data_IF_911831939093
#
_entry.id   IF_911831939093
#
_cell.length_a   1.000
_cell.length_b   1.000
_cell.length_c   1.000
_cell.angle_alpha   90.00
_cell.angle_beta   90.00
_cell.angle_gamma   90.00
#
_symmetry.space_group_name_H-M   'P 1'
#
loop_
_entity.id
_entity.type
_entity.pdbx_description
1 polymer ?
#
# COMPACT_ATOMS: atom_id res chain seq x y z
N UNK A 1 2.02 -60.98 15.93
CA UNK A 1 2.00 -60.50 14.42
C UNK A 1 0.66 -59.76 14.33
N UNK A 2 1.30 -58.22 14.59
CA UNK A 2 0.06 -57.52 14.34
C UNK A 2 0.59 -56.11 12.94
N UNK A 3 0.20 -56.41 12.17
CA UNK A 3 0.37 -55.18 10.98
C UNK A 3 0.15 -53.66 11.51
N UNK A 4 1.51 -53.41 11.27
CA UNK A 4 1.80 -51.62 11.72
C UNK A 4 0.66 -51.34 10.10
N UNK A 5 -0.04 -49.66 10.87
CA UNK A 5 -0.62 -48.99 9.89
C UNK A 5 0.61 -48.44 9.29
N UNK A 6 1.08 -48.47 8.20
CA UNK A 6 2.18 -47.21 7.53
C UNK A 6 1.08 -46.47 7.10
N UNK A 7 0.96 -45.22 7.82
CA UNK A 7 0.52 -44.11 7.50
C UNK A 7 1.41 -42.92 6.71
N UNK A 8 1.02 -42.57 5.60
CA UNK A 8 1.83 -41.87 4.40
C UNK A 8 2.72 -40.62 5.18
N UNK A 9 3.72 -40.25 5.10
CA UNK A 9 4.38 -38.96 5.54
C UNK A 9 3.31 -37.81 5.13
N UNK A 10 3.23 -36.69 5.92
CA UNK A 10 2.50 -35.28 6.36
C UNK A 10 3.14 -34.72 4.27
N UNK A 11 2.25 -33.99 3.85
CA UNK A 11 2.23 -33.19 2.89
C UNK A 11 3.54 -32.07 3.27
N UNK A 12 4.53 -32.38 2.28
CA UNK A 12 5.92 -31.50 2.95
C UNK A 12 5.20 -29.93 2.89
N UNK A 13 5.45 -29.14 4.19
CA UNK A 13 5.65 -27.83 4.26
C UNK A 13 6.68 -27.24 3.30
N UNK A 14 5.83 -27.15 2.43
CA UNK A 14 6.76 -26.21 1.14
C UNK A 14 7.80 -24.57 1.95
N UNK A 15 9.07 -25.11 1.80
CA UNK A 15 10.03 -24.30 2.40
C UNK A 15 10.07 -22.99 1.86
N UNK A 16 9.68 -21.86 2.88
CA UNK A 16 9.37 -20.52 2.54
C UNK A 16 10.48 -19.54 1.71
N UNK A 17 11.40 -20.45 1.27
CA UNK A 17 13.01 -19.91 0.80
C UNK A 17 12.90 -19.29 -0.65
N UNK A 18 11.91 -19.31 -1.92
CA UNK A 18 11.78 -19.19 -3.34
C UNK A 18 10.89 -18.46 -3.46
N UNK A 19 10.35 -17.50 -3.35
CA UNK A 19 8.87 -16.41 -3.81
C UNK A 19 9.53 -15.86 -4.59
N UNK A 20 9.73 -15.48 -5.86
CA UNK A 20 10.04 -14.38 -6.68
C UNK A 20 10.05 -13.39 -6.15
N UNK A 21 11.02 -12.48 -5.89
CA UNK A 21 10.85 -11.10 -5.65
C UNK A 21 9.67 -10.19 -5.50
N UNK A 22 9.31 -10.25 -6.74
CA UNK A 22 8.47 -9.47 -6.91
C UNK A 22 7.09 -9.77 -6.21
N UNK A 23 6.70 -11.06 -6.42
CA UNK A 23 5.84 -11.68 -5.10
C UNK A 23 6.09 -11.39 -3.89
N UNK A 24 7.10 -11.87 -3.46
CA UNK A 24 7.71 -11.62 -2.01
C UNK A 24 7.15 -9.81 -1.45
N UNK A 25 7.82 -9.25 -2.90
CA UNK A 25 7.13 -7.63 -2.49
C UNK A 25 5.63 -7.34 -2.07
N UNK A 26 5.23 -7.96 -2.67
CA UNK A 26 3.45 -8.07 -3.23
C UNK A 26 2.78 -8.45 -1.53
N UNK A 27 3.54 -9.51 -1.07
CA UNK A 27 3.21 -10.15 0.02
C UNK A 27 3.77 -8.75 1.52
N UNK A 28 4.45 -8.22 1.23
CA UNK A 28 5.10 -7.16 2.31
C UNK A 28 3.97 -6.22 2.15
N UNK A 29 3.61 -5.21 1.15
CA UNK A 29 2.71 -4.97 1.23
C UNK A 29 1.31 -5.16 1.77
N UNK A 30 0.89 -6.15 1.12
CA UNK A 30 -0.27 -6.40 1.37
C UNK A 30 -0.24 -7.22 3.09
N UNK A 31 0.98 -7.41 3.64
CA UNK A 31 1.23 -7.49 5.22
C UNK A 31 0.52 -6.20 5.95
N UNK A 32 1.15 -4.97 5.62
CA UNK A 32 0.27 -3.65 6.17
C UNK A 32 -0.66 -3.46 5.92
N UNK A 33 -1.48 -3.74 4.48
CA UNK A 33 -2.73 -3.34 4.37
C UNK A 33 -3.77 -4.42 4.72
N UNK A 34 -3.13 -5.53 5.32
CA UNK A 34 -3.99 -6.62 6.62
C UNK A 34 -4.63 -5.88 8.03
N UNK A 35 -3.58 -4.68 8.16
CA UNK A 35 -4.33 -3.85 9.58
C UNK A 35 -5.50 -3.41 9.23
N UNK A 36 -5.48 -3.08 7.90
CA UNK A 36 -7.39 -3.05 7.71
C UNK A 36 -8.43 -3.06 7.17
N UNK A 37 -8.11 -4.12 6.46
CA UNK A 37 -8.44 -4.50 5.08
C UNK A 37 -8.32 -6.47 5.32
N UNK A 38 -8.65 -6.55 6.33
CA UNK A 38 -8.20 -8.21 6.34
C UNK A 38 -8.57 -9.64 5.54
N UNK A 39 -9.65 -9.37 4.98
CA UNK A 39 -10.77 -10.41 4.16
C UNK A 39 -10.35 -10.10 3.43
N UNK A 40 -10.04 -8.76 2.69
CA UNK A 40 -9.65 -8.47 1.29
C UNK A 40 -8.51 -9.12 1.17
N UNK A 41 -7.37 -8.65 1.79
CA UNK A 41 -6.00 -9.62 1.79
C UNK A 41 -5.88 -10.93 1.72
N UNK A 42 -6.82 -11.82 2.83
CA UNK A 42 -6.95 -13.16 2.57
C UNK A 42 -7.89 -13.62 1.22
N UNK A 43 -8.67 -13.33 0.25
CA UNK A 43 -8.92 -13.22 -1.31
C UNK A 43 -7.78 -12.80 -2.37
N UNK A 44 -6.75 -12.01 -1.77
CA UNK A 44 -5.83 -11.89 -2.41
C UNK A 44 -4.45 -13.05 -2.07
N UNK A 45 -4.80 -13.20 -1.07
CA UNK A 45 -3.55 -14.54 -1.11
C UNK A 45 -4.40 -15.73 -1.53
N UNK A 46 -5.00 -15.99 -1.53
CA UNK A 46 -6.14 -17.39 -2.32
C UNK A 46 -5.92 -16.74 -3.49
N UNK A 47 -6.08 -16.17 -4.38
CA UNK A 47 -5.43 -15.52 -5.90
C UNK A 47 -4.25 -15.71 -6.19
N UNK A 48 -3.34 -15.54 -5.09
CA UNK A 48 -1.81 -15.57 -5.32
C UNK A 48 -1.10 -16.93 -5.48
N UNK A 49 -2.24 -17.91 -4.71
CA UNK A 49 -1.81 -18.87 -4.11
C UNK A 49 -0.47 -18.84 -2.69
N UNK A 50 -1.03 -18.05 -1.93
CA UNK A 50 0.06 -17.98 -0.95
C UNK A 50 -0.71 -17.98 0.37
N UNK A 51 0.28 -18.65 0.97
CA UNK A 51 -0.32 -18.28 2.59
C UNK A 51 0.00 -17.50 3.81
N UNK A 52 -0.73 -17.24 4.73
CA UNK A 52 -0.24 -16.11 5.35
C UNK A 52 1.14 -16.42 6.17
N UNK A 53 1.64 -17.18 6.56
CA UNK A 53 2.69 -17.53 6.91
C UNK A 53 3.94 -17.42 5.78
N UNK A 54 3.74 -17.40 4.54
CA UNK A 54 4.58 -16.41 3.67
C UNK A 54 4.49 -15.55 3.36
N UNK A 55 3.48 -14.82 3.45
CA UNK A 55 2.90 -12.90 3.56
C UNK A 55 3.97 -12.58 4.94
N UNK A 56 4.09 -13.14 6.19
CA UNK A 56 4.63 -12.65 7.53
C UNK A 56 6.34 -13.01 7.28
N UNK A 57 6.57 -13.80 6.49
CA UNK A 57 7.92 -14.25 6.17
C UNK A 57 8.19 -13.15 5.20
N UNK A 58 7.51 -12.85 4.01
CA UNK A 58 8.18 -11.76 3.31
C UNK A 58 8.31 -10.46 3.98
N UNK A 59 7.46 -10.13 4.81
CA UNK A 59 7.39 -9.31 5.60
C UNK A 59 8.41 -8.74 6.39
N UNK A 60 8.79 -10.31 7.45
CA UNK A 60 10.15 -10.47 8.01
C UNK A 60 11.43 -9.74 7.02
N UNK A 61 12.09 -10.67 6.48
CA UNK A 61 13.12 -10.49 5.14
C UNK A 61 13.16 -8.91 4.82
N UNK A 62 12.30 -8.49 4.85
CA UNK A 62 11.91 -7.33 3.93
C UNK A 62 12.10 -6.15 5.27
N UNK A 63 11.31 -6.13 6.16
CA UNK A 63 12.29 -5.44 7.09
C UNK A 63 13.56 -5.41 8.23
N UNK A 64 13.75 -6.97 7.73
CA UNK A 64 15.78 -7.16 8.57
C UNK A 64 16.48 -6.75 7.01
N UNK A 65 16.10 -6.77 5.67
CA UNK A 65 16.81 -5.91 5.06
C UNK A 65 17.07 -4.35 4.90
N UNK A 66 15.83 -3.77 5.51
CA UNK A 66 15.64 -2.07 5.43
C UNK A 66 16.29 -1.95 6.73
N UNK A 67 16.46 -2.79 7.87
CA UNK A 67 17.25 -2.00 9.05
C UNK A 67 18.87 -2.30 8.65
N UNK A 68 19.02 -3.02 8.07
CA UNK A 68 20.50 -3.17 7.72
C UNK A 68 21.58 -2.37 7.09
N UNK A 69 22.55 -1.93 7.77
CA UNK A 69 23.47 -0.71 7.37
C UNK A 69 24.11 -0.89 6.15
N UNK A 70 23.88 -1.65 5.05
CA UNK A 70 24.00 -1.51 3.73
C UNK A 70 22.36 -1.42 3.12
N UNK A 71 21.35 -0.78 3.29
CA UNK A 71 19.93 -0.63 3.14
C UNK A 71 19.98 1.13 3.05
N UNK A 72 21.28 1.68 3.76
CA UNK A 72 21.06 3.58 3.47
C UNK A 72 20.89 3.95 2.35
N UNK A 73 21.40 3.00 1.24
CA UNK A 73 21.11 3.36 -0.30
C UNK A 73 19.73 3.64 -1.12
N UNK A 74 18.96 4.32 -0.44
CA UNK A 74 17.66 4.44 -1.06
C UNK A 74 17.28 3.54 -1.75
N UNK A 75 17.08 3.22 -3.28
CA UNK A 75 16.74 2.45 -4.10
C UNK A 75 17.70 1.11 -4.17
N UNK A 76 18.41 1.28 -3.47
CA UNK A 76 19.53 -0.84 -3.83
C UNK A 76 18.17 -1.83 -2.81
N UNK A 77 17.62 -1.77 -2.26
CA UNK A 77 16.53 -3.03 -1.42
C UNK A 77 15.78 -2.93 -2.31
N UNK A 78 14.98 -1.68 -2.72
CA UNK A 78 13.61 -1.91 -4.39
C UNK A 78 14.56 -2.81 -5.14
N UNK A 79 15.69 -2.11 -6.10
CA UNK A 79 16.05 -3.14 -6.84
C UNK A 79 16.31 -4.23 -6.77
N UNK A 80 17.29 -4.38 -5.36
CA UNK A 80 16.99 -6.24 -5.42
C UNK A 80 16.20 -6.94 -4.58
N UNK A 81 15.35 -6.55 -5.07
CA UNK A 81 13.73 -6.97 -5.32
C UNK A 81 13.04 -7.41 -6.11
N UNK A 82 13.12 -6.16 -6.60
CA UNK A 82 11.95 -6.20 -7.74
C UNK A 82 13.03 -5.80 -9.67
N UNK A 83 13.84 -5.92 -8.69
CA UNK A 83 14.83 -6.40 -10.67
C UNK A 83 15.02 -4.86 -11.06
N UNK A 84 14.76 -4.56 -12.43
CA UNK A 84 14.99 -3.85 -13.27
C UNK A 84 13.70 -3.05 -13.14
N UNK A 85 13.74 -1.76 -13.04
CA UNK A 85 11.94 -0.81 -13.06
C UNK A 85 12.11 -0.84 -14.62
N UNK A 86 10.66 -0.58 -14.87
CA UNK A 86 10.04 -0.72 -16.04
C UNK A 86 10.02 0.58 -16.49
N UNK A 87 10.16 1.57 -15.82
CA UNK A 87 10.36 3.03 -16.49
C UNK A 87 11.05 3.35 -15.24
N UNK A 88 12.06 4.66 -15.54
CA UNK A 88 12.70 6.07 -14.54
C UNK A 88 12.32 7.15 -15.24
N UNK A 89 11.67 8.30 -14.43
CA UNK A 89 11.15 9.12 -15.25
C UNK A 89 11.73 10.67 -13.86
N UNK A 90 12.58 11.25 -15.10
CA UNK A 90 12.77 12.65 -14.06
C UNK A 90 11.75 13.64 -14.15
N UNK A 91 11.60 13.66 -12.51
CA UNK A 91 9.96 14.49 -12.49
C UNK A 91 10.98 15.89 -11.45
N UNK A 92 10.00 17.51 -12.23
CA UNK A 92 10.06 18.36 -11.34
C UNK A 92 9.60 18.73 -10.30
N UNK A 93 9.34 18.59 -9.36
CA UNK A 93 8.56 19.04 -8.39
C UNK A 93 9.01 20.03 -7.69
N UNK A 94 8.36 21.56 -7.84
CA UNK A 94 9.11 23.02 -7.16
C UNK A 94 10.39 22.98 -7.69
N UNK A 95 10.67 23.45 -7.38
CA UNK A 95 12.52 23.79 -7.44
C UNK A 95 13.74 22.20 -7.82
N UNK A 96 13.11 20.97 -6.97
CA UNK A 96 13.60 19.78 -6.96
C UNK A 96 13.56 18.95 -8.04
N UNK A 97 14.59 18.37 -8.78
CA UNK A 97 14.74 17.62 -9.29
C UNK A 97 14.68 16.19 -8.64
N UNK A 98 13.45 15.17 -9.31
CA UNK A 98 13.34 13.77 -8.64
C UNK A 98 13.00 12.85 -10.12
N UNK A 99 14.12 11.55 -9.39
CA UNK A 99 13.06 10.32 -10.40
C UNK A 99 12.19 9.73 -10.01
N UNK A 100 11.45 9.44 -10.61
CA UNK A 100 10.54 8.48 -10.53
C UNK A 100 10.82 7.12 -10.69
N UNK A 101 11.13 5.88 -10.15
CA UNK A 101 10.93 4.77 -10.47
C UNK A 101 10.46 3.88 -10.52
N UNK A 102 9.27 3.40 -11.77
CA UNK A 102 8.14 2.20 -11.26
C UNK A 102 8.37 0.73 -11.46
N UNK A 103 7.41 0.04 -11.07
CA UNK A 103 7.58 -1.69 -11.59
C UNK A 103 6.46 -2.22 -11.17
N UNK A 104 6.17 -2.96 -12.19
CA UNK A 104 4.67 -3.97 -12.33
C UNK A 104 4.67 -4.49 -10.95
N UNK A 105 3.45 -4.55 -10.59
CA UNK A 105 2.97 -5.17 -9.46
C UNK A 105 1.50 -6.43 -9.73
N UNK A 106 1.92 -7.25 -10.08
CA UNK A 106 1.44 -8.19 -10.89
C UNK A 106 -0.48 -8.65 -10.05
N UNK A 107 -0.46 -8.22 -8.96
CA UNK A 107 -1.81 -8.24 -8.12
C UNK A 107 -2.85 -7.18 -8.75
N UNK A 108 -1.84 -5.78 -9.23
CA UNK A 108 -2.85 -5.02 -9.23
C UNK A 108 -1.93 -4.43 -10.94
N UNK A 109 -2.55 -5.01 -11.98
CA UNK A 109 -1.93 -4.99 -13.59
C UNK A 109 -2.02 -3.42 -13.47
N UNK A 110 -3.26 -2.79 -13.27
CA UNK A 110 -3.32 -0.98 -13.80
C UNK A 110 -2.47 -0.47 -12.30
N UNK A 111 -1.83 -1.12 -11.94
CA UNK A 111 -1.09 0.04 -11.00
C UNK A 111 0.67 -0.28 -10.76
N UNK A 112 1.13 0.69 -10.54
CA UNK A 112 2.92 0.78 -10.08
C UNK A 112 3.14 0.70 -9.05
N UNK A 113 4.25 0.06 -8.40
CA UNK A 113 5.15 0.54 -7.14
C UNK A 113 6.18 1.49 -7.81
N UNK A 114 5.83 2.95 -7.17
CA UNK A 114 6.69 4.23 -7.66
C UNK A 114 7.59 4.03 -6.55
N UNK A 115 8.92 4.74 -6.42
CA UNK A 115 9.65 5.14 -5.85
C UNK A 115 10.57 6.36 -6.20
N UNK A 116 9.83 7.62 -5.38
CA UNK A 116 10.51 9.07 -5.88
C UNK A 116 11.78 8.84 -5.27
N UNK A 117 12.96 9.64 -5.87
CA UNK A 117 14.36 9.34 -4.96
C UNK A 117 14.19 11.28 -5.29
N UNK A 118 14.97 11.74 -4.04
CA UNK A 118 15.49 13.16 -3.99
C UNK A 118 16.91 13.61 -4.80
N UNK A 119 17.12 14.35 -5.10
CA UNK A 119 18.45 14.73 -5.33
C UNK A 119 19.50 14.07 -4.12
N UNK A 120 20.41 12.83 -4.71
CA UNK A 120 21.33 12.30 -4.01
C UNK A 120 20.90 10.77 -3.45
N UNK A 121 19.54 10.37 -3.85
CA UNK A 121 19.43 8.96 -4.10
C UNK A 121 18.57 8.36 -2.65
N UNK A 122 18.29 9.41 -1.97
CA UNK A 122 17.68 9.14 -1.14
C UNK A 122 15.82 8.69 -0.85
N UNK A 123 15.26 7.79 -1.41
CA UNK A 123 13.74 7.72 -1.49
C UNK A 123 12.78 8.81 -0.22
N UNK A 124 12.21 9.46 -1.20
CA UNK A 124 11.11 10.86 -0.48
C UNK A 124 9.99 9.85 -0.21
N UNK A 125 9.37 9.21 -1.66
CA UNK A 125 8.44 8.59 -0.86
C UNK A 125 8.20 7.13 -2.29
N UNK A 126 7.35 6.11 -1.25
CA UNK A 126 7.21 4.80 -2.31
C UNK A 126 5.58 4.04 -1.98
N UNK A 127 5.46 3.89 -3.14
CA UNK A 127 3.58 4.04 -2.95
C UNK A 127 3.53 3.57 -4.20
N UNK A 128 1.87 3.06 -4.48
CA UNK A 128 1.04 2.35 -5.79
C UNK A 128 0.48 3.67 -6.46
N UNK A 129 1.27 3.79 -7.51
CA UNK A 129 0.19 4.78 -8.74
C UNK A 129 -0.59 3.84 -9.56
N UNK A 130 -0.84 4.90 -10.28
CA UNK A 130 -2.06 4.57 -11.48
C UNK A 130 -0.92 4.33 -12.67
N UNK A 131 -1.05 3.28 -13.55
CA UNK A 131 0.01 2.86 -14.50
C UNK A 131 -0.54 4.07 -15.54
N UNK A 132 0.99 4.52 -16.35
CA UNK A 132 0.51 5.53 -17.38
C UNK A 132 -0.74 4.25 -18.63
N UNK A 133 -1.71 5.31 -18.63
CA UNK A 133 -2.88 4.95 -19.73
C UNK A 133 -3.86 3.80 -18.87
N UNK A 134 -3.71 3.56 -18.08
CA UNK A 134 -4.73 3.15 -17.60
C UNK A 134 -6.01 3.72 -16.79
N UNK A 135 -6.97 3.17 -17.08
CA UNK A 135 -8.27 3.91 -16.78
C UNK A 135 -8.15 4.34 -15.35
N UNK A 136 -8.61 5.38 -14.69
CA UNK A 136 -8.59 6.04 -13.39
C UNK A 136 -10.12 5.73 -12.56
N UNK A 137 -10.62 5.56 -11.87
CA UNK A 137 -11.45 5.40 -11.36
C UNK A 137 -12.34 6.85 -11.24
N UNK A 138 -13.70 6.86 -11.63
CA UNK A 138 -14.57 7.85 -11.22
C UNK A 138 -15.14 7.91 -10.21
N UNK A 139 -14.28 8.81 -9.29
CA UNK A 139 -14.82 9.38 -7.90
C UNK A 139 -15.46 10.43 -7.93
N UNK A 140 -16.74 10.45 -7.84
CA UNK A 140 -18.04 11.60 -8.02
C UNK A 140 -18.39 11.45 -6.46
N UNK A 141 -19.02 10.58 -5.50
CA UNK A 141 -19.19 10.54 -4.20
C UNK A 141 -18.09 9.69 -3.46
N UNK A 142 -18.54 10.28 -1.82
CA UNK A 142 -17.76 9.26 -0.92
C UNK A 142 -17.75 7.43 -0.81
N UNK A 143 -19.24 7.17 -1.65
CA UNK A 143 -19.60 5.91 -1.79
C UNK A 143 -18.30 5.57 -3.12
N UNK A 144 -17.86 5.92 -4.00
CA UNK A 144 -16.82 5.51 -4.97
C UNK A 144 -15.48 4.94 -4.38
N UNK A 145 -15.36 5.56 -3.16
CA UNK A 145 -14.28 4.83 -1.92
C UNK A 145 -13.98 3.69 -1.70
N UNK A 146 -14.07 2.85 -2.74
CA UNK A 146 -13.51 1.57 -2.47
C UNK A 146 -12.70 1.09 -1.67
N UNK A 147 -11.78 0.47 -0.94
CA UNK A 147 -10.93 -0.14 -0.72
C UNK A 147 -10.19 -1.02 -2.07
N UNK A 148 -8.51 0.22 -1.61
CA UNK A 148 -7.95 -0.39 -3.02
C UNK A 148 -8.25 -0.23 -4.45
N UNK A 149 -9.24 1.02 -4.70
CA UNK A 149 -10.12 0.83 -5.82
C UNK A 149 -8.93 2.14 -6.39
N UNK A 150 -9.12 3.42 -5.54
CA UNK A 150 -8.19 4.42 -5.83
C UNK A 150 -6.93 4.39 -5.01
N UNK A 151 -6.32 5.66 -5.50
CA UNK A 151 -4.98 6.15 -5.19
C UNK A 151 -4.87 7.50 -4.42
N UNK A 152 -4.04 7.73 -3.80
CA UNK A 152 -3.91 9.38 -2.93
C UNK A 152 -4.16 10.32 -3.70
N UNK A 153 -2.84 10.15 -5.11
CA UNK A 153 -2.96 11.21 -5.68
C UNK A 153 -4.89 11.70 -7.07
N UNK A 154 -5.27 10.52 -7.17
CA UNK A 154 -6.57 10.24 -7.42
C UNK A 154 -7.56 10.62 -6.67
N UNK A 155 -8.17 10.36 -5.23
CA UNK A 155 -8.71 11.06 -4.78
C UNK A 155 -8.39 12.04 -4.43
N UNK A 156 -7.66 13.12 -4.31
CA UNK A 156 -6.45 14.31 -4.15
C UNK A 156 -6.93 15.64 -5.02
N UNK A 157 -7.04 14.68 -6.33
CA UNK A 157 -7.68 15.10 -7.61
C UNK A 157 -8.95 15.50 -7.40
N UNK A 158 -9.80 14.23 -7.70
CA UNK A 158 -11.24 14.10 -7.40
C UNK A 158 -12.05 14.99 -6.82
N UNK A 159 -11.60 15.48 -5.07
CA UNK A 159 -12.40 16.14 -4.11
C UNK A 159 -11.35 17.23 -3.33
N UNK A 160 -11.45 18.76 -4.56
CA UNK A 160 -10.38 19.00 -4.09
C UNK A 160 -11.33 20.51 -3.03
N UNK A 161 -10.63 21.37 -1.99
CA UNK A 161 -9.89 21.10 -1.59
C UNK A 161 -9.09 19.99 -0.48
N UNK A 162 -8.31 19.31 -1.07
CA UNK A 162 -7.70 17.73 -0.32
C UNK A 162 -6.45 18.54 0.40
N UNK A 163 -6.17 17.99 2.16
CA UNK A 163 -5.27 18.39 2.97
C UNK A 163 -4.60 17.25 3.21
N UNK A 164 -2.97 17.06 2.91
CA UNK A 164 -2.76 16.01 3.72
C UNK A 164 -2.67 15.98 4.94
N UNK A 165 -2.10 14.61 5.30
CA UNK A 165 -2.35 14.76 6.92
C UNK A 165 -1.81 13.85 6.89
N UNK A 166 -0.54 13.73 8.58
CA UNK A 166 0.27 12.71 8.78
C UNK A 166 -0.64 11.07 9.43
N UNK A 167 -0.06 10.10 8.67
CA UNK A 167 -0.27 8.39 9.05
C UNK A 167 -0.32 8.34 10.64
N UNK A 168 -0.85 7.34 10.75
CA UNK A 168 -0.33 6.78 11.98
C UNK A 168 0.74 5.50 12.14
N UNK A 169 1.29 5.81 10.60
CA UNK A 169 2.85 4.42 10.58
C UNK A 169 3.69 4.88 9.25
N UNK A 170 5.12 5.11 8.94
CA UNK A 170 5.50 5.77 7.75
C UNK A 170 4.90 5.04 6.60
N UNK A 171 4.29 4.49 6.27
CA UNK A 171 3.98 3.33 4.81
C UNK A 171 2.48 4.51 4.80
N UNK A 172 1.71 4.90 6.07
CA UNK A 172 0.40 5.21 6.02
C UNK A 172 0.03 6.78 5.86
N UNK A 173 -0.83 7.36 4.99
CA UNK A 173 -1.28 8.50 4.62
C UNK A 173 -2.32 8.71 4.90
N UNK A 174 -2.71 9.58 5.16
CA UNK A 174 -4.32 10.37 5.39
C UNK A 174 -4.26 11.00 4.93
N UNK A 175 -5.50 11.75 3.87
CA UNK A 175 -6.01 13.39 3.34
C UNK A 175 -7.51 13.60 3.93
N UNK A 176 -7.51 14.72 4.48
CA UNK A 176 -8.85 15.27 4.76
C UNK A 176 -9.01 15.55 3.51
N UNK A 177 -10.85 15.65 3.25
CA UNK A 177 -11.19 15.93 1.28
C UNK A 177 -12.64 15.97 2.07
N UNK A 178 -13.40 17.73 1.12
CA UNK A 178 -14.80 17.40 1.30
C UNK A 178 -15.56 17.06 0.44
N UNK A 179 -16.14 15.64 0.07
CA UNK A 179 -16.56 15.45 -0.86
C UNK A 179 -18.57 15.25 -0.84
N UNK A 180 -19.07 14.81 -1.69
CA UNK A 180 -20.54 14.53 -1.57
C UNK A 180 -20.80 12.62 -1.19
N UNK A 181 -21.75 12.80 -0.46
CA UNK A 181 -22.62 11.98 0.09
C UNK A 181 -23.24 11.01 -1.07
N UNK A 182 -23.58 9.86 -0.91
CA UNK A 182 -24.42 8.70 -1.25
C UNK A 182 -25.76 9.51 -1.78
N UNK A 183 -26.34 10.80 -1.59
CA UNK A 183 -27.67 11.48 -0.89
C UNK A 183 -27.06 13.14 -1.54
N UNK A 184 -25.64 13.38 -1.79
CA UNK A 184 -25.43 14.19 -2.43
C UNK A 184 -24.97 15.48 -1.65
N UNK A 185 -25.06 15.09 -0.03
CA UNK A 185 -24.92 16.24 0.73
C UNK A 185 -23.42 16.05 0.98
N UNK A 186 -22.57 17.30 1.30
CA UNK A 186 -20.87 17.31 1.79
C UNK A 186 -21.21 16.62 2.79
N UNK A 187 -19.86 15.81 2.90
CA UNK A 187 -19.44 15.44 3.98
C UNK A 187 -17.95 15.33 4.16
N UNK A 188 -17.51 16.17 5.02
CA UNK A 188 -15.71 16.17 5.40
C UNK A 188 -15.62 14.84 6.03
N UNK A 189 -14.76 14.27 5.40
CA UNK A 189 -13.75 12.70 5.32
C UNK A 189 -12.38 12.87 5.50
N UNK A 190 -11.98 11.88 6.70
CA UNK A 190 -10.44 11.62 6.48
C UNK A 190 -10.44 9.80 5.81
N UNK A 191 -9.66 10.54 4.10
CA UNK A 191 -9.41 9.20 3.98
C UNK A 191 -8.19 8.76 4.43
N UNK A 192 -8.30 7.06 4.46
CA UNK A 192 -6.42 6.67 4.87
C UNK A 192 -6.24 5.68 3.78
N UNK A 193 -5.01 5.60 4.05
CA UNK A 193 -4.34 5.30 2.69
C UNK A 193 -3.12 4.34 3.33
N UNK A 194 -2.74 3.19 2.78
CA UNK A 194 -1.69 2.57 2.70
C UNK A 194 -0.77 1.85 1.23
N UNK A 195 1.02 2.57 1.56
CA UNK A 195 0.99 2.34 0.76
C UNK A 195 0.71 3.14 -1.03
N UNK A 196 -0.29 4.57 -0.58
CA UNK A 196 -0.84 5.20 -1.66
C UNK A 196 -2.50 4.63 -2.10
N UNK A 197 -2.53 3.66 -1.78
CA UNK A 197 -4.36 2.73 -1.78
C UNK A 197 -4.96 2.95 -0.64
N UNK A 198 -6.08 3.25 -1.19
CA UNK A 198 -7.09 3.92 -0.11
C UNK A 198 -7.81 3.12 0.74
N UNK A 199 -7.65 2.77 1.61
CA UNK A 199 -8.05 1.51 2.84
C UNK A 199 -9.44 1.79 3.86
N UNK A 200 -9.52 2.85 3.79
CA UNK A 200 -11.31 3.37 4.67
C UNK A 200 -10.80 4.94 5.07
N UNK A 201 -12.12 5.28 5.04
CA UNK A 201 -12.73 6.29 5.97
C UNK A 201 -11.76 5.87 7.42
N UNK A 202 -10.90 6.96 7.91
CA UNK A 202 -10.58 7.45 9.46
C UNK A 202 -12.45 7.16 10.21
N UNK A 203 -12.70 6.83 10.57
CA UNK A 203 -13.65 7.25 11.76
C UNK A 203 -13.45 8.67 12.75
N UNK A 204 -14.64 9.40 12.21
CA UNK A 204 -14.56 10.66 12.69
C UNK A 204 -14.29 10.46 13.60
N UNK A 205 -13.25 11.54 14.95
CA UNK A 205 -13.41 11.48 16.45
C UNK A 205 -15.08 11.80 16.47
N UNK A 206 -15.44 11.58 16.73
CA UNK A 206 -17.02 11.91 17.30
C UNK A 206 -16.51 12.52 18.50
N UNK A 207 -17.63 14.13 18.98
CA UNK A 207 -17.39 14.75 19.87
C UNK A 207 -16.50 14.78 20.97
N UNK A 208 -15.73 16.03 21.12
CA UNK A 208 -15.61 17.03 22.20
C UNK A 208 -16.77 17.93 22.52
N UNK A 209 -17.97 17.08 22.87
CA UNK A 209 -19.11 17.86 23.37
C UNK A 209 -18.70 18.47 25.06
N UNK A 210 -19.05 19.61 25.01
CA UNK A 210 -19.43 20.10 26.75
C UNK A 210 -18.40 20.77 27.57
N UNK A 211 -18.30 22.07 27.16
CA UNK A 211 -17.72 22.69 28.13
C UNK A 211 -18.61 24.27 27.76
N UNK A 212 -20.11 24.19 27.78
CA UNK A 212 -20.26 25.69 28.27
C UNK A 212 -20.10 25.44 30.09
N UNK A 213 -19.93 26.83 30.56
CA UNK A 213 -20.06 27.48 31.55
C UNK A 213 -19.48 28.86 31.96
N UNK A 214 -21.00 29.86 30.75
CA UNK A 214 -21.05 30.87 31.56
C UNK A 214 -21.03 31.52 32.67
N UNK A 215 -20.39 31.62 33.45
CA UNK A 215 -20.33 32.55 34.63
C UNK A 215 -19.10 34.10 35.00
#
# INVERSE_FOLDING_TARGET
MNPATDNPPPAGSGTPSDLPGPLAFQLMLLRRMADHEPARVEDALRRLGVTRAQMREANRRWQARMHSPRARTGLQPYRALLGTPESVTTRRIGDLTCEALTWPVPLWPDLRFEALTAPGGGVWNAWLVRAPGAPAPELRTTADLVPWSCTVDEVARAFPPARPMEGSAPTRWRLAITAPGPDGARQDVVAEFTWGLYQRRAEGTEGVEGAGRVE
#
